data_IF_305220099331
#
_entry.id   IF_305220099331
#
_cell.length_a   1.000
_cell.length_b   1.000
_cell.length_c   1.000
_cell.angle_alpha   90.00
_cell.angle_beta   90.00
_cell.angle_gamma   90.00
#
_symmetry.space_group_name_H-M   'P 1'
#
loop_
_entity.id
_entity.type
_entity.pdbx_description
1 polymer ?
#
# COMPACT_ATOMS: atom_id res chain seq x y z
N UNK A 1 15.16 -2.88 -24.58
CA UNK A 1 16.66 -3.11 -23.85
C UNK A 1 16.66 -1.67 -22.99
N UNK A 2 15.76 -1.88 -21.41
CA UNK A 2 15.38 -0.90 -20.46
C UNK A 2 16.81 -0.75 -19.82
N UNK A 3 17.32 0.01 -19.72
CA UNK A 3 18.42 0.57 -18.77
C UNK A 3 18.65 0.28 -17.50
N UNK A 4 19.49 -0.40 -17.07
CA UNK A 4 19.92 -0.92 -15.06
C UNK A 4 20.06 0.50 -14.97
N UNK A 5 19.22 0.95 -14.44
CA UNK A 5 18.86 1.86 -13.17
C UNK A 5 20.20 1.11 -12.12
N UNK A 6 20.64 1.61 -11.54
CA UNK A 6 21.95 1.36 -10.58
C UNK A 6 20.78 1.28 -9.33
N UNK A 7 20.57 0.29 -8.69
CA UNK A 7 19.27 0.33 -7.80
C UNK A 7 19.53 1.16 -6.51
N UNK A 8 19.48 2.20 -6.10
CA UNK A 8 19.41 3.14 -4.96
C UNK A 8 19.31 2.14 -4.19
N UNK A 9 20.20 1.32 -3.01
CA UNK A 9 19.42 0.56 -1.79
C UNK A 9 19.58 1.53 -0.80
N UNK A 10 18.33 1.51 0.10
CA UNK A 10 17.77 2.30 1.31
C UNK A 10 19.30 2.29 2.35
N UNK A 11 19.42 2.85 2.83
CA UNK A 11 20.48 2.58 3.75
C UNK A 11 19.93 2.55 5.07
N UNK A 12 18.41 2.22 5.46
CA UNK A 12 17.37 2.10 6.27
C UNK A 12 16.05 0.93 5.85
N UNK A 13 16.66 -0.05 6.47
CA UNK A 13 15.45 -1.02 6.10
C UNK A 13 14.88 -1.14 7.37
N UNK A 14 13.82 -0.45 7.82
CA UNK A 14 13.20 -1.18 9.09
C UNK A 14 11.76 -1.60 8.71
N UNK A 15 11.46 -2.84 9.72
CA UNK A 15 10.30 -3.94 9.07
C UNK A 15 8.88 -2.72 9.45
N UNK A 16 8.70 -1.80 10.67
CA UNK A 16 7.71 -1.12 11.43
C UNK A 16 7.66 0.70 10.70
N UNK A 17 6.23 1.22 10.48
CA UNK A 17 6.77 2.91 10.25
C UNK A 17 7.26 3.48 11.20
N UNK A 18 6.72 2.61 12.89
CA UNK A 18 6.90 3.65 14.11
C UNK A 18 8.52 3.84 14.11
N UNK A 19 9.31 2.83 13.72
CA UNK A 19 11.02 2.52 13.37
C UNK A 19 11.69 4.08 12.89
N UNK A 20 10.78 3.96 12.03
CA UNK A 20 11.47 5.27 11.23
C UNK A 20 11.02 6.50 11.63
N UNK A 21 9.79 6.26 12.12
CA UNK A 21 9.81 8.05 12.86
C UNK A 21 10.31 8.27 14.17
N UNK A 22 11.23 6.78 14.70
CA UNK A 22 11.72 7.21 15.94
C UNK A 22 13.05 7.48 15.61
N UNK A 23 13.56 6.81 14.41
CA UNK A 23 15.20 7.34 13.75
C UNK A 23 14.98 8.73 13.49
N UNK A 24 13.97 9.29 12.40
CA UNK A 24 13.55 10.55 12.48
C UNK A 24 14.32 11.58 13.19
N UNK A 25 13.59 11.53 14.28
CA UNK A 25 13.74 11.92 15.28
C UNK A 25 15.02 11.89 15.88
N UNK A 26 15.72 10.93 16.44
CA UNK A 26 17.25 10.82 16.52
C UNK A 26 18.07 11.76 15.56
N UNK A 27 17.63 11.64 14.29
CA UNK A 27 18.62 11.84 12.92
C UNK A 27 17.87 13.68 12.97
N UNK A 28 16.98 14.22 13.17
CA UNK A 28 16.74 16.04 13.40
C UNK A 28 17.53 16.50 15.16
N UNK A 29 17.35 15.49 16.26
CA UNK A 29 18.05 15.77 17.46
C UNK A 29 19.59 16.25 17.35
N UNK A 30 20.31 15.08 16.40
CA UNK A 30 21.59 15.24 16.11
C UNK A 30 21.63 16.58 15.25
N UNK A 31 21.32 17.08 14.11
CA UNK A 31 21.49 17.77 13.65
C UNK A 31 21.02 19.44 14.39
N UNK A 32 20.02 19.43 15.28
CA UNK A 32 20.01 20.50 16.32
C UNK A 32 21.10 20.70 17.25
N UNK A 33 21.64 19.57 17.29
CA UNK A 33 22.81 19.76 18.33
C UNK A 33 24.14 19.99 17.88
N UNK A 34 24.61 19.31 16.17
CA UNK A 34 25.18 20.16 14.92
C UNK A 34 25.43 20.93 15.27
N UNK A 35 23.75 22.09 15.24
CA UNK A 35 23.54 23.74 14.74
C UNK A 35 24.46 24.42 16.14
N UNK A 36 24.22 23.85 17.41
CA UNK A 36 24.14 24.29 18.84
C UNK A 36 25.51 24.59 19.05
N UNK A 37 26.46 23.14 18.35
CA UNK A 37 27.43 23.13 18.99
C UNK A 37 28.38 23.78 17.76
N UNK A 38 27.79 24.26 16.74
CA UNK A 38 28.60 24.99 15.60
C UNK A 38 29.58 24.28 14.64
N UNK A 39 28.84 22.89 14.55
CA UNK A 39 30.03 21.94 13.98
C UNK A 39 29.02 21.43 12.74
N UNK A 40 27.91 21.98 12.71
CA UNK A 40 27.45 22.01 10.84
C UNK A 40 28.17 23.01 9.52
N UNK A 41 29.13 24.17 10.52
CA UNK A 41 29.48 24.97 9.32
C UNK A 41 30.92 25.36 9.98
N UNK A 42 31.74 25.58 9.21
CA UNK A 42 32.61 26.40 9.49
C UNK A 42 33.80 27.23 8.93
N UNK A 43 34.16 28.06 9.27
CA UNK A 43 35.51 29.06 8.78
C UNK A 43 36.46 29.34 8.95
N UNK A 44 37.37 28.98 8.45
CA UNK A 44 39.49 28.48 8.39
C UNK A 44 39.49 29.49 9.03
N UNK A 45 39.43 30.97 8.77
CA UNK A 45 40.38 31.96 8.60
C UNK A 45 39.12 32.83 9.75
N UNK A 46 40.25 33.56 10.87
CA UNK A 46 39.63 34.99 11.44
C UNK A 46 39.83 35.72 10.78
N UNK A 47 38.96 36.64 11.01
CA UNK A 47 38.97 37.75 10.28
C UNK A 47 38.60 39.03 11.07
N UNK A 48 39.40 40.61 10.85
CA UNK A 48 39.67 41.63 11.24
C UNK A 48 38.65 42.57 10.71
N UNK A 49 37.59 43.62 10.84
CA UNK A 49 36.88 44.51 10.13
C UNK A 49 37.14 46.14 11.21
N UNK A 50 37.97 46.50 10.10
CA UNK A 50 38.73 47.49 11.15
C UNK A 50 39.73 47.72 12.25
N UNK A 51 40.21 46.87 11.71
CA UNK A 51 41.21 46.22 12.84
C UNK A 51 40.67 45.39 14.14
N UNK A 52 39.26 45.16 14.00
CA UNK A 52 38.41 44.92 15.25
C UNK A 52 38.35 43.33 14.84
N UNK A 53 38.66 42.49 15.84
CA UNK A 53 38.35 41.06 16.14
C UNK A 53 36.73 40.65 16.30
N UNK A 54 36.22 41.68 17.16
CA UNK A 54 34.94 41.05 17.33
C UNK A 54 34.22 41.21 16.22
N UNK A 55 34.45 42.73 16.01
CA UNK A 55 33.33 42.88 14.45
C UNK A 55 33.39 41.75 13.52
N UNK A 56 34.49 41.56 13.37
CA UNK A 56 35.00 40.30 12.47
C UNK A 56 34.11 39.06 12.71
N UNK A 57 34.37 38.57 13.87
CA UNK A 57 33.65 37.47 14.51
C UNK A 57 32.32 37.64 13.85
N UNK A 58 31.72 38.71 14.52
CA UNK A 58 30.06 38.81 13.95
C UNK A 58 29.76 38.50 12.76
N UNK A 59 30.47 39.26 11.99
CA UNK A 59 30.90 39.32 10.36
C UNK A 59 30.07 37.66 9.76
N UNK A 60 31.46 37.01 10.23
CA UNK A 60 31.55 35.33 10.30
C UNK A 60 30.32 34.78 10.88
N UNK A 61 30.14 34.68 11.84
CA UNK A 61 28.66 34.57 12.51
C UNK A 61 27.04 34.99 11.43
N UNK A 62 26.82 35.82 11.17
CA UNK A 62 26.17 36.45 10.11
C UNK A 62 26.31 35.75 9.14
N UNK A 63 27.06 35.29 8.29
CA UNK A 63 27.25 34.74 7.31
C UNK A 63 27.32 33.29 7.54
N UNK A 64 27.63 32.46 8.22
CA UNK A 64 27.83 30.95 8.60
C UNK A 64 26.01 30.63 8.95
N UNK A 65 25.02 32.07 9.69
CA UNK A 65 24.02 30.95 9.96
C UNK A 65 23.13 31.71 8.68
N UNK A 66 23.39 32.42 7.70
CA UNK A 66 22.51 32.94 6.18
C UNK A 66 22.69 31.76 5.05
N UNK A 67 23.98 31.08 5.23
CA UNK A 67 24.80 29.79 4.40
C UNK A 67 23.72 28.95 4.76
N UNK A 68 23.67 28.93 6.52
CA UNK A 68 22.78 27.24 6.85
C UNK A 68 21.58 28.06 7.08
N UNK A 69 21.22 28.83 6.35
CA UNK A 69 19.53 29.11 6.47
C UNK A 69 18.80 28.74 5.20
N UNK A 70 20.05 29.02 3.85
CA UNK A 70 19.69 28.88 2.38
C UNK A 70 20.17 27.25 2.56
N UNK A 71 20.96 26.73 3.16
CA UNK A 71 21.00 25.17 3.12
C UNK A 71 19.99 24.33 3.32
N UNK A 72 19.08 24.74 4.84
CA UNK A 72 18.21 24.19 5.48
C UNK A 72 16.89 24.34 4.63
N UNK A 73 16.87 25.84 3.90
CA UNK A 73 15.56 25.72 2.77
C UNK A 73 15.77 24.70 1.58
N UNK A 74 16.35 24.58 1.30
CA UNK A 74 16.62 23.66 0.12
C UNK A 74 16.43 22.20 0.84
N UNK A 75 16.58 21.91 1.96
CA UNK A 75 16.75 20.40 2.06
C UNK A 75 15.52 20.25 2.42
N UNK A 76 14.70 21.12 3.53
CA UNK A 76 13.42 20.74 3.41
C UNK A 76 12.37 21.18 2.65
N UNK A 77 12.85 21.72 1.68
CA UNK A 77 11.78 21.81 0.01
C UNK A 77 12.42 20.55 -0.81
N UNK A 78 13.40 20.13 -0.58
CA UNK A 78 13.87 18.78 -1.18
C UNK A 78 13.00 17.47 -0.47
N UNK A 79 13.31 17.03 0.82
CA UNK A 79 12.40 16.34 2.13
C UNK A 79 10.91 16.28 1.85
N UNK A 80 10.24 17.73 1.51
CA UNK A 80 8.42 17.77 1.62
C UNK A 80 8.32 17.17 0.34
N UNK A 81 9.11 17.13 -0.83
CA UNK A 81 8.58 16.66 -1.91
C UNK A 81 9.05 15.39 -2.38
N UNK A 82 9.88 14.43 -1.49
CA UNK A 82 10.14 13.05 -1.73
C UNK A 82 9.42 12.66 -1.95
N UNK A 83 9.25 11.03 -2.64
CA UNK A 83 8.07 9.98 -3.52
C UNK A 83 8.89 8.87 -3.26
N UNK A 84 8.13 7.72 -3.27
CA UNK A 84 9.00 6.69 -3.42
C UNK A 84 9.65 6.17 -4.50
N UNK A 85 9.12 7.36 -5.74
CA UNK A 85 10.43 6.98 -6.68
C UNK A 85 11.07 8.34 -7.30
N UNK A 86 11.46 8.90 -6.40
CA UNK A 86 12.08 9.99 -6.64
C UNK A 86 13.55 10.30 -5.78
N UNK A 87 14.13 9.49 -4.87
CA UNK A 87 14.94 9.63 -3.73
C UNK A 87 15.95 10.31 -4.61
N UNK A 88 17.14 9.57 -6.07
CA UNK A 88 17.93 9.45 -6.19
C UNK A 88 18.12 11.44 -6.75
N UNK A 89 16.89 12.16 -7.49
CA UNK A 89 16.78 13.30 -7.87
C UNK A 89 16.64 14.19 -7.18
N UNK A 90 15.97 13.94 -5.51
CA UNK A 90 15.85 14.50 -4.08
C UNK A 90 17.57 14.63 -4.01
N UNK A 91 18.05 13.55 -3.31
CA UNK A 91 19.56 13.48 -2.97
C UNK A 91 20.47 14.34 -3.97
N UNK A 92 19.85 14.32 -5.65
CA UNK A 92 21.28 15.01 -6.06
C UNK A 92 20.53 16.73 -6.28
N UNK A 93 19.92 16.68 -5.78
CA UNK A 93 18.97 18.12 -5.49
C UNK A 93 20.01 18.48 -4.31
N UNK A 94 19.90 18.09 -3.25
CA UNK A 94 20.49 18.33 -2.12
C UNK A 94 22.13 18.74 -2.07
N UNK A 95 22.55 17.40 -2.69
CA UNK A 95 24.04 17.84 -3.29
C UNK A 95 24.26 19.31 -3.99
N UNK A 96 23.82 19.32 -5.26
CA UNK A 96 23.97 20.46 -5.76
C UNK A 96 23.74 22.09 -5.32
N UNK A 97 22.88 21.96 -4.48
CA UNK A 97 22.14 23.19 -3.22
C UNK A 97 23.69 23.53 -2.34
N UNK A 98 23.93 22.50 -1.95
CA UNK A 98 25.37 22.30 -1.27
C UNK A 98 26.38 23.05 -1.43
N UNK A 99 26.84 22.33 -2.69
CA UNK A 99 28.11 22.51 -3.64
C UNK A 99 28.10 24.24 -3.83
N UNK A 100 26.62 24.84 -4.38
CA UNK A 100 26.34 26.05 -4.95
C UNK A 100 26.89 26.96 -3.55
N UNK A 101 26.05 26.60 -2.57
CA UNK A 101 25.86 27.53 -1.72
C UNK A 101 27.77 27.63 -1.10
N UNK A 102 28.00 26.04 -0.87
CA UNK A 102 29.43 26.40 -0.06
C UNK A 102 30.35 26.85 -1.19
N UNK A 103 30.04 27.11 -2.32
CA UNK A 103 30.93 27.65 -3.32
C UNK A 103 30.92 29.28 -3.31
N UNK A 104 29.39 29.94 -2.95
CA UNK A 104 29.47 31.50 -2.20
C UNK A 104 30.21 31.85 -1.12
N UNK A 105 30.02 31.28 -0.46
CA UNK A 105 30.83 30.91 1.09
C UNK A 105 32.56 30.40 1.07
N UNK A 106 32.66 30.38 -0.05
CA UNK A 106 34.66 29.88 -0.28
C UNK A 106 35.31 31.47 -0.02
N UNK A 107 34.88 32.86 -0.68
CA UNK A 107 35.45 33.56 -0.70
C UNK A 107 35.59 34.14 0.64
N UNK A 108 34.79 33.63 2.24
CA UNK A 108 35.19 34.31 3.64
C UNK A 108 35.60 33.30 3.84
N UNK A 109 36.10 31.68 3.31
CA UNK A 109 36.48 30.82 3.86
C UNK A 109 35.36 29.83 4.56
N UNK A 110 34.06 29.71 4.55
CA UNK A 110 32.93 29.47 5.03
C UNK A 110 32.56 28.31 4.91
N UNK A 111 32.42 27.33 4.78
CA UNK A 111 31.64 26.28 4.37
C UNK A 111 30.67 25.42 5.53
N UNK A 112 29.43 25.01 5.01
CA UNK A 112 28.77 24.21 5.40
C UNK A 112 29.58 22.45 5.53
N UNK A 113 29.61 21.82 6.57
CA UNK A 113 30.18 20.61 6.49
C UNK A 113 29.32 19.10 5.76
N UNK A 114 30.54 18.25 5.37
CA UNK A 114 29.67 17.62 4.26
C UNK A 114 28.99 16.10 6.06
N UNK A 115 29.88 16.44 7.37
CA UNK A 115 29.00 15.81 8.44
C UNK A 115 27.45 16.07 8.45
N UNK A 116 27.21 17.36 8.46
CA UNK A 116 25.95 18.03 8.26
C UNK A 116 25.05 17.42 6.75
N UNK A 117 25.58 17.94 5.41
CA UNK A 117 24.94 17.03 4.71
C UNK A 117 24.82 15.53 4.73
N UNK A 118 24.88 14.69 4.86
CA UNK A 118 24.77 13.57 5.65
C UNK A 118 23.74 13.50 6.00
N UNK A 119 24.10 14.30 7.68
CA UNK A 119 22.78 14.05 8.50
C UNK A 119 21.34 14.47 7.71
N UNK A 120 21.34 15.81 6.81
CA UNK A 120 20.39 15.99 6.09
C UNK A 120 20.12 15.36 4.67
N UNK A 121 20.64 14.12 4.55
CA UNK A 121 20.84 13.07 3.56
C UNK A 121 19.97 11.83 4.57
N UNK A 122 20.72 11.63 5.67
CA UNK A 122 20.06 10.27 6.26
C UNK A 122 18.76 10.70 6.63
N UNK A 123 18.30 12.15 6.91
CA UNK A 123 16.58 12.60 6.66
C UNK A 123 15.92 12.48 5.80
N UNK A 124 16.53 12.61 4.46
CA UNK A 124 16.22 12.50 3.31
C UNK A 124 15.75 10.73 3.36
N UNK A 125 16.37 10.20 3.35
CA UNK A 125 16.63 8.60 3.26
C UNK A 125 15.17 7.89 3.96
N UNK A 126 15.40 8.33 5.21
CA UNK A 126 14.55 7.93 6.58
C UNK A 126 12.49 8.32 6.14
N UNK A 127 12.21 9.42 5.57
CA UNK A 127 11.42 10.15 5.21
C UNK A 127 10.79 8.90 3.75
N UNK A 128 11.72 9.12 3.10
CA UNK A 128 11.44 8.27 1.66
C UNK A 128 11.29 6.53 2.20
N UNK A 129 12.09 5.93 3.36
CA UNK A 129 11.58 5.01 3.63
C UNK A 129 10.51 5.24 4.25
N UNK A 130 9.98 5.79 5.38
CA UNK A 130 8.70 5.54 5.71
C UNK A 130 7.85 5.94 4.73
N UNK A 131 8.17 6.44 3.55
CA UNK A 131 6.88 6.87 2.43
C UNK A 131 6.31 5.67 1.82
N UNK A 132 7.39 4.73 1.64
CA UNK A 132 7.48 3.18 0.74
C UNK A 132 6.58 2.57 1.32
N UNK A 133 7.03 2.37 2.92
CA UNK A 133 6.40 1.40 3.61
C UNK A 133 4.97 1.50 3.62
N UNK A 134 4.42 3.05 4.07
CA UNK A 134 3.33 3.51 3.96
C UNK A 134 2.48 3.18 2.70
N UNK A 135 2.72 3.47 1.77
CA UNK A 135 2.55 2.82 0.41
C UNK A 135 2.53 1.43 0.22
N UNK A 136 3.18 0.78 0.45
CA UNK A 136 3.15 -0.96 0.45
C UNK A 136 1.97 -1.85 1.53
N UNK A 137 1.73 -0.96 2.61
CA UNK A 137 0.88 -1.60 3.55
C UNK A 137 -0.52 -0.71 2.98
N UNK A 138 -0.97 0.34 1.61
CA UNK A 138 -1.87 0.60 1.08
C UNK A 138 -2.27 -0.36 0.10
N UNK A 139 -1.17 -0.56 -0.39
CA UNK A 139 -1.65 -1.60 -1.53
C UNK A 139 -1.76 -3.14 -1.12
N UNK A 140 -1.27 -3.39 -0.09
CA UNK A 140 -1.73 -5.07 0.75
C UNK A 140 -3.22 -4.47 0.60
N UNK A 141 -3.66 -3.58 1.63
CA UNK A 141 -4.73 -3.17 2.06
C UNK A 141 -5.54 -2.77 0.54
N UNK A 142 -5.69 -3.07 -0.22
CA UNK A 142 -6.47 -2.78 -1.62
C UNK A 142 -6.34 -4.00 -2.39
N UNK A 143 -5.20 -5.13 -1.95
CA UNK A 143 -5.46 -6.18 -2.56
C UNK A 143 -6.19 -7.04 -1.70
N UNK A 144 -6.25 -7.23 -0.80
CA UNK A 144 -7.35 -7.70 0.44
C UNK A 144 -8.83 -7.18 0.29
N UNK A 145 -8.68 -6.24 -0.20
CA UNK A 145 -10.11 -5.58 -0.61
C UNK A 145 -10.60 -5.57 -1.62
N UNK A 146 -9.69 -6.07 -2.61
CA UNK A 146 -10.17 -6.68 -4.07
C UNK A 146 -10.54 -8.11 -3.99
N UNK A 147 -9.72 -8.61 -3.38
CA UNK A 147 -10.30 -10.46 -2.84
C UNK A 147 -11.45 -10.30 -2.43
N UNK A 148 -12.07 -9.91 -1.45
CA UNK A 148 -13.05 -9.61 -0.59
C UNK A 148 -14.01 -9.37 -1.28
N UNK A 149 -14.05 -8.46 -2.65
CA UNK A 149 -15.15 -8.04 -3.49
C UNK A 149 -15.72 -9.41 -3.99
N UNK A 150 -14.19 -9.60 -4.81
CA UNK A 150 -14.40 -10.76 -5.75
C UNK A 150 -14.67 -12.21 -4.81
N UNK A 151 -14.84 -12.60 -3.52
CA UNK A 151 -15.15 -13.63 -2.85
C UNK A 151 -16.92 -13.08 -2.51
N UNK A 152 -17.14 -11.99 -2.21
CA UNK A 152 -18.19 -11.41 -1.76
C UNK A 152 -19.40 -11.49 -3.05
N UNK A 153 -18.49 -11.25 -4.41
CA UNK A 153 -19.38 -11.49 -5.94
C UNK A 153 -19.84 -13.02 -5.89
N UNK A 154 -18.61 -13.76 -5.79
CA UNK A 154 -18.63 -15.38 -6.25
C UNK A 154 -19.93 -15.85 -5.03
N UNK A 155 -19.79 -15.10 -3.46
CA UNK A 155 -20.43 -16.09 -2.87
C UNK A 155 -22.45 -15.17 -3.44
N UNK A 156 -22.74 -14.31 -3.61
CA UNK A 156 -23.83 -13.45 -4.51
C UNK A 156 -24.24 -14.22 -5.39
N UNK A 157 -23.21 -14.73 -6.34
CA UNK A 157 -23.30 -15.68 -7.52
C UNK A 157 -23.87 -16.82 -6.97
N UNK A 158 -22.96 -17.61 -6.16
CA UNK A 158 -23.98 -18.74 -5.67
C UNK A 158 -25.16 -18.82 -5.14
N UNK A 159 -25.46 -17.88 -3.98
CA UNK A 159 -26.81 -17.91 -3.46
C UNK A 159 -27.84 -17.66 -4.58
N UNK A 160 -27.36 -16.86 -5.47
CA UNK A 160 -28.51 -16.47 -6.95
C UNK A 160 -28.70 -18.37 -7.28
N UNK A 161 -27.15 -18.30 -7.88
CA UNK A 161 -27.78 -20.24 -8.46
C UNK A 161 -28.55 -21.13 -7.63
N UNK A 162 -28.11 -21.24 -6.06
CA UNK A 162 -28.87 -21.91 -5.23
C UNK A 162 -30.45 -21.42 -4.85
N UNK A 163 -30.42 -20.17 -5.10
CA UNK A 163 -31.89 -20.06 -5.11
C UNK A 163 -33.03 -19.98 -6.43
N UNK A 164 -32.03 -20.38 -7.34
CA UNK A 164 -32.38 -20.53 -8.68
C UNK A 164 -33.15 -22.11 -8.92
N UNK A 165 -31.96 -23.00 -8.34
CA UNK A 165 -32.03 -24.28 -8.06
C UNK A 165 -33.05 -24.58 -7.09
N UNK A 166 -33.18 -24.15 -6.28
CA UNK A 166 -34.27 -24.34 -5.06
C UNK A 166 -35.83 -24.14 -5.80
N UNK A 167 -35.86 -23.13 -6.56
CA UNK A 167 -37.41 -22.73 -7.22
C UNK A 167 -37.79 -23.34 -8.35
N UNK A 168 -36.23 -24.36 -8.72
CA UNK A 168 -36.55 -24.94 -9.95
C UNK A 168 -37.38 -26.60 -9.51
N UNK A 169 -36.33 -26.94 -8.47
CA UNK A 169 -37.05 -27.99 -7.43
C UNK A 169 -38.36 -28.37 -6.66
N UNK A 170 -38.51 -26.96 -6.61
CA UNK A 170 -40.27 -26.50 -5.96
C UNK A 170 -41.33 -26.54 -7.12
N UNK A 171 -40.97 -26.26 -8.01
CA UNK A 171 -41.69 -26.41 -9.35
C UNK A 171 -42.34 -27.68 -9.62
N UNK A 172 -40.77 -28.54 -9.90
CA UNK A 172 -41.09 -30.24 -10.03
C UNK A 172 -41.72 -30.55 -9.28
N UNK A 173 -41.82 -30.74 -7.54
CA UNK A 173 -42.56 -30.90 -7.26
C UNK A 173 -43.54 -30.95 -6.87
N UNK A 174 -44.36 -29.45 -7.22
CA UNK A 174 -45.63 -29.54 -7.29
C UNK A 174 -46.25 -29.65 -8.43
N UNK A 175 -45.79 -30.00 -9.40
CA UNK A 175 -45.88 -30.45 -10.69
C UNK A 175 -45.91 -31.80 -10.78
N UNK A 176 -45.10 -32.47 -9.68
CA UNK A 176 -45.43 -34.01 -9.44
C UNK A 176 -46.66 -34.45 -8.34
N UNK A 177 -47.03 -33.62 -7.42
CA UNK A 177 -47.71 -33.62 -6.45
C UNK A 177 -49.32 -33.52 -7.53
N UNK A 178 -49.20 -32.32 -8.79
CA UNK A 178 -50.29 -32.48 -8.95
C UNK A 178 -50.74 -33.58 -9.94
N UNK A 179 -49.81 -34.22 -10.78
CA UNK A 179 -49.41 -35.03 -11.69
C UNK A 179 -50.36 -36.26 -10.46
N UNK A 180 -49.35 -36.73 -9.59
CA UNK A 180 -50.20 -37.70 -8.74
C UNK A 180 -51.23 -38.08 -7.99
N UNK A 181 -52.05 -36.72 -7.34
CA UNK A 181 -53.57 -36.19 -7.29
C UNK A 181 -54.27 -36.59 -8.15
N UNK A 182 -54.14 -36.44 -10.10
CA UNK A 182 -54.89 -36.65 -10.82
C UNK A 182 -55.06 -38.18 -11.41
N UNK A 183 -53.55 -38.87 -11.11
CA UNK A 183 -53.36 -40.38 -11.54
C UNK A 183 -54.26 -41.02 -10.09
N UNK A 184 -54.11 -40.80 -8.83
CA UNK A 184 -54.96 -41.03 -8.53
C UNK A 184 -56.83 -41.06 -8.26
N UNK A 185 -57.01 -40.13 -8.45
CA UNK A 185 -58.73 -39.69 -9.11
C UNK A 185 -58.34 -40.36 -9.93
N UNK A 186 -57.79 -40.84 -11.81
CA UNK A 186 -58.11 -41.80 -12.53
C UNK A 186 -58.69 -42.92 -12.21
N UNK A 187 -57.67 -43.80 -11.23
CA UNK A 187 -58.06 -44.62 -10.51
C UNK A 187 -58.80 -45.06 -9.61
N UNK A 188 -59.23 -44.38 -8.67
CA UNK A 188 -60.59 -44.31 -8.12
C UNK A 188 -61.50 -44.12 -8.79
N UNK A 189 -61.99 -43.58 -10.36
CA UNK A 189 -62.79 -43.70 -10.91
C UNK A 189 -62.74 -45.50 -12.36
N UNK A 190 -61.89 -45.90 -11.99
CA UNK A 190 -61.87 -47.48 -12.80
C UNK A 190 -60.79 -46.86 -14.13
N UNK A 191 -60.45 -45.88 -14.49
CA UNK A 191 -59.90 -45.76 -15.65
C UNK A 191 -58.27 -45.72 -15.79
N UNK A 192 -58.23 -46.68 -15.76
CA UNK A 192 -56.64 -46.82 -16.60
C UNK A 192 -56.09 -46.09 -16.87
N UNK A 193 -54.96 -44.92 -16.64
CA UNK A 193 -54.52 -43.99 -17.62
C UNK A 193 -52.56 -44.16 -17.47
N UNK A 194 -52.50 -45.06 -18.27
CA UNK A 194 -50.96 -45.33 -18.50
C UNK A 194 -50.06 -44.36 -19.03
N UNK A 195 -50.66 -42.93 -19.66
CA UNK A 195 -50.05 -42.21 -20.03
C UNK A 195 -50.29 -41.55 -18.91
N UNK A 196 -50.66 -41.41 -18.09
CA UNK A 196 -50.43 -40.30 -16.73
C UNK A 196 -49.52 -41.05 -15.61
N UNK A 197 -49.39 -42.31 -15.52
CA UNK A 197 -48.61 -43.17 -15.01
C UNK A 197 -47.11 -42.91 -14.95
N UNK A 198 -46.82 -43.34 -16.85
CA UNK A 198 -45.78 -42.52 -17.29
C UNK A 198 -45.49 -41.39 -16.90
N UNK A 199 -45.98 -40.38 -16.75
CA UNK A 199 -45.73 -39.12 -16.48
C UNK A 199 -45.62 -38.39 -15.06
N UNK A 200 -45.93 -38.69 -14.57
CA UNK A 200 -45.26 -39.03 -12.64
C UNK A 200 -44.40 -39.74 -12.57
N UNK A 201 -43.76 -40.72 -13.14
CA UNK A 201 -42.55 -41.49 -12.93
C UNK A 201 -41.50 -40.59 -13.72
N UNK A 202 -41.85 -39.84 -15.10
CA UNK A 202 -41.12 -39.23 -15.87
C UNK A 202 -40.64 -37.87 -15.09
N UNK A 203 -41.59 -37.14 -14.34
CA UNK A 203 -41.57 -36.25 -13.27
C UNK A 203 -40.89 -36.38 -12.16
N UNK A 204 -40.70 -37.56 -11.57
CA UNK A 204 -40.05 -38.57 -10.42
C UNK A 204 -38.66 -38.23 -11.17
N UNK A 205 -38.21 -38.83 -12.09
CA UNK A 205 -37.03 -39.00 -12.60
C UNK A 205 -36.21 -37.99 -12.91
N UNK A 206 -36.91 -37.03 -12.85
CA UNK A 206 -36.86 -35.24 -13.76
C UNK A 206 -36.38 -34.00 -12.08
N UNK A 207 -37.17 -34.55 -11.05
CA UNK A 207 -36.96 -34.07 -9.62
C UNK A 207 -35.65 -34.50 -9.33
N UNK A 208 -35.49 -35.89 -9.02
CA UNK A 208 -34.39 -36.43 -8.27
C UNK A 208 -33.13 -35.91 -9.38
N UNK A 209 -32.84 -36.04 -10.56
CA UNK A 209 -32.21 -35.71 -11.38
C UNK A 209 -31.57 -34.22 -11.15
N UNK A 210 -32.49 -33.62 -10.87
CA UNK A 210 -32.52 -31.82 -10.53
C UNK A 210 -31.68 -31.71 -9.02
N UNK A 211 -31.64 -32.48 -7.66
CA UNK A 211 -31.41 -32.64 -6.74
C UNK A 211 -30.06 -33.20 -6.82
N UNK A 212 -29.96 -33.97 -7.40
CA UNK A 212 -28.49 -34.72 -7.47
C UNK A 212 -27.84 -33.33 -7.76
N UNK A 213 -27.89 -32.70 -8.94
CA UNK A 213 -27.43 -31.91 -9.71
C UNK A 213 -26.82 -30.55 -8.99
N UNK A 214 -28.00 -30.12 -7.82
CA UNK A 214 -27.92 -29.08 -7.31
C UNK A 214 -27.14 -29.68 -6.01
N UNK A 215 -27.02 -31.13 -5.54
CA UNK A 215 -26.21 -31.49 -4.47
C UNK A 215 -25.20 -31.40 -5.21
N UNK A 216 -24.68 -31.69 -5.93
CA UNK A 216 -23.25 -31.79 -6.52
C UNK A 216 -22.95 -30.95 -6.67
N UNK A 217 -23.21 -29.96 -7.08
CA UNK A 217 -23.30 -28.30 -7.07
C UNK A 217 -22.52 -27.71 -6.12
N UNK A 218 -23.63 -27.81 -4.59
CA UNK A 218 -23.11 -27.86 -3.59
C UNK A 218 -22.11 -28.26 -3.29
N UNK A 219 -21.81 -29.79 -2.94
CA UNK A 219 -20.72 -30.53 -2.88
C UNK A 219 -19.07 -29.64 -3.58
N UNK A 220 -19.30 -29.74 -4.74
CA UNK A 220 -18.85 -29.26 -5.57
C UNK A 220 -17.99 -27.71 -4.87
N UNK A 221 -19.24 -26.82 -4.97
CA UNK A 221 -18.55 -25.66 -3.89
C UNK A 221 -18.01 -25.80 -2.65
N UNK A 222 -18.13 -26.31 -1.82
CA UNK A 222 -17.60 -26.27 -0.61
C UNK A 222 -16.40 -27.22 -0.48
N UNK A 223 -15.82 -27.99 -1.83
CA UNK A 223 -14.98 -28.56 -1.77
C UNK A 223 -13.51 -27.06 -2.57
N UNK A 224 -14.00 -26.36 -3.34
CA UNK A 224 -13.14 -25.40 -4.02
C UNK A 224 -13.46 -24.25 -3.38
N UNK A 225 -14.28 -23.85 -2.03
CA UNK A 225 -13.70 -22.61 -0.78
C UNK A 225 -12.04 -23.21 -0.62
N UNK A 226 -11.53 -22.10 -0.79
CA UNK A 226 -10.29 -22.16 -0.15
C UNK A 226 -9.80 -22.60 1.14
N UNK A 227 -9.23 -23.75 1.70
CA UNK A 227 -8.90 -24.09 3.10
C UNK A 227 -8.28 -22.65 3.69
N UNK A 228 -9.08 -21.94 4.25
CA UNK A 228 -8.49 -20.84 5.25
C UNK A 228 -8.12 -21.39 6.33
N UNK A 229 -7.01 -21.80 6.34
CA UNK A 229 -6.11 -22.79 7.68
C UNK A 229 -6.37 -21.55 8.89
N UNK A 230 -6.57 -21.98 9.36
CA UNK A 230 -6.33 -20.62 10.64
C UNK A 230 -4.74 -20.85 11.30
#
# INVERSE_FOLDING_TARGET
>A
MFVAHGLYKLSFDFGAADDYRARLEQVREQQKLMLKNGQASICATTWTIDGNAAKGRKMIKDQLKLLLRAFNGECDAAISKVRYDNIESMINRMQRSFEAINKTGSVNQCQITHTYLRAKLDELELVHGYQERLQAEREEQRQIREQMREEEKAARELEKAEREAAKQEGRLAEQLARAEADAAKAREVGAQNEQLMQRVEDLKRQLEVAKELHQRAISRAQLTRPATST
#
